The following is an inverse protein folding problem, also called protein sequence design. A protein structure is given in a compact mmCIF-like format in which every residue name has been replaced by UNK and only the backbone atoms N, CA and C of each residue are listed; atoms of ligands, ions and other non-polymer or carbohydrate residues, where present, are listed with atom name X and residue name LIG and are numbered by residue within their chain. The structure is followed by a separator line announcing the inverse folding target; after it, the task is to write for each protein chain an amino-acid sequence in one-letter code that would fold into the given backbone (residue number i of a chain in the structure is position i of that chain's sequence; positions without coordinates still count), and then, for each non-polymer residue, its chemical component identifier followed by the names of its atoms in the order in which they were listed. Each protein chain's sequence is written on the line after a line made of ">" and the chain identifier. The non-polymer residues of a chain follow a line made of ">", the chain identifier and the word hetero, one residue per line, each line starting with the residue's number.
data_IF_273687648495
#
_entry.id   IF_273687648495
#
_cell.length_a   1.000
_cell.length_b   1.000
_cell.length_c   1.000
_cell.angle_alpha   90.00
_cell.angle_beta   90.00
_cell.angle_gamma   90.00
#
_symmetry.space_group_name_H-M   'P 1'
#
loop_
_entity.id
_entity.type
_entity.pdbx_description
1 polymer ?
#
# COMPACT_ATOMS: atom_id res chain seq x y z
N UNK A 1 -9.96 4.06 34.23
CA UNK A 1 -8.90 4.23 33.61
C UNK A 1 -9.04 5.81 33.37
N UNK A 2 -8.00 6.84 34.16
CA UNK A 2 -8.62 7.65 33.33
C UNK A 2 -7.54 8.12 32.16
N UNK A 3 -7.93 8.71 31.09
CA UNK A 3 -6.97 8.72 29.79
C UNK A 3 -6.58 9.98 29.85
N UNK A 4 -5.20 9.65 30.35
CA UNK A 4 -4.06 11.19 30.24
C UNK A 4 -3.81 11.35 28.75
N UNK A 5 -3.83 12.91 28.19
CA UNK A 5 -3.92 12.58 26.84
C UNK A 5 -3.23 14.31 26.04
N UNK A 6 -2.75 14.19 25.37
CA UNK A 6 -1.55 15.61 24.99
C UNK A 6 -2.66 15.75 23.94
N UNK A 7 -3.22 16.57 23.10
CA UNK A 7 -3.98 17.44 22.23
C UNK A 7 -2.87 18.39 21.61
N UNK A 8 -2.67 18.72 20.24
CA UNK A 8 -2.55 19.67 19.30
C UNK A 8 -3.94 21.00 19.15
N UNK A 9 -3.80 22.23 19.84
CA UNK A 9 -4.87 22.47 19.49
C UNK A 9 -4.66 23.82 18.58
N UNK A 10 -6.06 24.16 17.39
CA UNK A 10 -5.70 24.56 16.42
C UNK A 10 -5.76 25.96 17.17
N UNK A 11 -5.14 27.27 16.60
CA UNK A 11 -4.99 28.56 16.83
C UNK A 11 -6.42 29.24 17.31
N UNK A 12 -7.74 28.89 16.46
CA UNK A 12 -8.65 29.59 16.06
C UNK A 12 -9.68 29.51 17.33
N UNK A 13 -9.30 27.92 18.29
CA UNK A 13 -9.70 27.58 18.86
C UNK A 13 -9.89 28.60 20.72
N UNK A 14 -8.73 29.40 20.58
CA UNK A 14 -8.34 30.10 21.99
C UNK A 14 -8.89 31.21 21.52
N UNK A 15 -10.40 31.77 21.42
CA UNK A 15 -11.13 33.15 21.09
C UNK A 15 -10.69 33.69 22.13
N UNK A 16 -10.80 33.04 23.59
CA UNK A 16 -11.15 34.05 24.45
C UNK A 16 -11.04 33.48 25.57
N UNK A 17 -9.11 33.63 25.81
CA UNK A 17 -8.39 33.32 27.08
C UNK A 17 -7.21 33.98 27.47
N UNK A 18 -6.25 34.23 26.26
CA UNK A 18 -4.90 34.88 26.16
C UNK A 18 -4.74 35.14 24.75
N UNK A 19 -4.23 36.17 23.93
CA UNK A 19 -3.96 36.92 22.89
C UNK A 19 -2.67 36.73 22.75
N UNK A 20 -1.79 36.31 23.97
CA UNK A 20 -0.82 36.28 23.87
C UNK A 20 0.26 34.99 23.80
N UNK A 21 -0.58 34.14 23.52
CA UNK A 21 -0.24 32.50 23.56
C UNK A 21 -0.05 32.00 22.49
N UNK A 22 -0.95 32.65 21.11
CA UNK A 22 -0.59 33.19 19.86
C UNK A 22 0.11 33.66 19.10
N UNK A 23 0.84 34.59 19.77
CA UNK A 23 1.47 35.69 19.47
C UNK A 23 2.85 35.52 18.46
N UNK A 24 3.16 35.03 18.03
CA UNK A 24 4.60 34.75 17.32
C UNK A 24 5.57 35.74 16.82
N UNK A 25 4.59 36.75 16.83
CA UNK A 25 5.73 38.22 16.60
C UNK A 25 6.15 38.79 17.73
N UNK A 26 7.68 39.10 17.68
CA UNK A 26 8.48 39.59 19.08
C UNK A 26 8.94 38.54 19.94
N UNK A 27 8.58 37.33 19.42
CA UNK A 27 9.58 36.08 20.39
C UNK A 27 10.22 35.13 19.25
N UNK A 28 11.57 34.90 20.46
CA UNK A 28 12.59 34.08 19.31
C UNK A 28 12.43 32.58 19.58
N UNK A 29 13.13 32.12 18.52
CA UNK A 29 12.60 30.40 18.01
C UNK A 29 12.82 30.08 18.89
N UNK A 30 12.03 28.76 19.14
CA UNK A 30 12.65 28.30 20.20
C UNK A 30 12.51 28.48 21.90
N UNK A 31 11.45 29.54 21.76
CA UNK A 31 10.89 29.95 23.33
C UNK A 31 9.26 29.13 23.18
N UNK A 32 9.33 28.62 24.72
CA UNK A 32 7.70 28.10 25.35
C UNK A 32 7.39 28.64 25.91
N UNK A 33 6.04 28.98 26.33
CA UNK A 33 5.21 29.34 26.96
C UNK A 33 4.48 28.64 27.59
N UNK A 34 4.55 28.73 29.03
CA UNK A 34 3.14 27.54 29.41
C UNK A 34 2.11 28.16 30.28
N UNK A 35 0.69 28.17 30.32
CA UNK A 35 -0.43 28.20 31.00
C UNK A 35 -0.67 27.32 31.47
N UNK A 36 -0.87 27.32 32.93
CA UNK A 36 -1.62 26.29 34.44
C UNK A 36 -2.95 26.54 34.21
N UNK A 37 -3.46 25.59 34.37
CA UNK A 37 -5.18 25.15 34.87
C UNK A 37 -4.95 24.03 35.65
N UNK A 38 -6.02 24.20 36.76
CA UNK A 38 -5.98 23.20 37.96
C UNK A 38 -5.72 21.78 37.36
N UNK A 39 -6.01 21.29 36.36
CA UNK A 39 -5.45 19.76 35.86
C UNK A 39 -4.89 20.16 34.29
N UNK A 40 -4.63 21.21 33.62
CA UNK A 40 -4.28 20.96 32.30
C UNK A 40 -3.41 21.84 32.53
N UNK A 41 -2.07 21.82 31.54
CA UNK A 41 -1.09 22.53 30.90
C UNK A 41 -1.46 22.91 29.63
N UNK A 42 -1.36 24.02 29.57
CA UNK A 42 -0.90 24.61 27.48
C UNK A 42 0.26 25.12 27.92
N UNK A 43 0.91 24.98 26.69
CA UNK A 43 2.18 24.85 26.04
C UNK A 43 1.52 25.74 24.54
N UNK A 44 2.34 26.78 24.60
CA UNK A 44 2.40 27.57 23.60
C UNK A 44 3.81 27.40 22.67
N UNK A 45 4.65 26.79 21.54
CA UNK A 45 6.06 26.72 21.30
C UNK A 45 6.20 27.27 19.94
N UNK A 46 7.34 27.88 20.00
CA UNK A 46 8.01 28.58 18.43
C UNK A 46 8.70 27.82 17.60
N UNK A 47 8.29 26.23 16.67
CA UNK A 47 8.88 26.44 16.52
C UNK A 47 9.83 26.88 14.91
N UNK A 48 9.20 28.02 14.40
CA UNK A 48 9.70 29.11 13.30
C UNK A 48 8.95 30.36 13.55
N UNK A 49 9.54 31.28 12.94
CA UNK A 49 9.65 32.62 12.62
C UNK A 49 7.62 32.37 12.13
N UNK A 50 6.66 33.20 13.00
CA UNK A 50 5.60 33.33 12.61
C UNK A 50 4.82 31.54 12.63
N UNK A 51 5.60 30.69 13.27
CA UNK A 51 4.73 29.92 13.33
C UNK A 51 4.86 28.72 14.84
N UNK A 52 3.83 29.16 15.21
CA UNK A 52 3.06 28.67 16.74
C UNK A 52 2.69 27.36 17.06
N UNK A 53 3.09 26.45 17.71
CA UNK A 53 2.26 24.98 18.09
C UNK A 53 1.79 25.12 19.25
N UNK A 54 0.23 24.80 19.54
CA UNK A 54 -0.34 24.62 20.93
C UNK A 54 -0.68 23.27 21.33
N UNK A 55 -0.08 22.88 22.00
CA UNK A 55 -0.01 21.67 22.95
C UNK A 55 -1.13 21.64 23.86
N UNK A 56 -2.02 20.87 24.36
CA UNK A 56 -2.75 20.78 25.53
C UNK A 56 -2.15 19.58 26.22
N UNK A 57 -1.84 19.52 27.53
CA UNK A 57 -1.34 18.47 27.81
C UNK A 57 -2.61 17.52 29.06
N UNK A 58 -2.85 17.14 29.92
CA UNK A 58 -3.48 17.01 31.19
C UNK A 58 -2.79 15.44 32.21
N UNK A 59 -1.07 15.42 31.87
CA UNK A 59 -0.62 15.04 32.35
C UNK A 59 0.93 15.25 32.77
N UNK A 60 1.36 16.48 32.44
CA UNK A 60 2.42 17.11 32.75
C UNK A 60 1.99 18.60 33.52
N UNK A 61 2.20 18.28 34.49
CA UNK A 61 2.28 20.23 35.76
C UNK A 61 3.40 20.66 35.62
N UNK A 62 4.53 20.30 35.17
CA UNK A 62 5.48 21.10 35.25
C UNK A 62 5.85 21.94 34.13
N UNK A 63 6.48 23.06 34.26
CA UNK A 63 7.09 23.75 32.79
C UNK A 63 8.89 22.98 32.61
N UNK A 64 9.30 22.11 32.72
CA UNK A 64 10.29 20.99 32.49
C UNK A 64 10.84 21.71 31.24
N UNK A 65 11.84 22.06 30.97
CA UNK A 65 12.33 22.53 29.45
C UNK A 65 13.65 21.66 29.50
N UNK A 66 14.07 20.77 28.38
CA UNK A 66 15.15 20.32 28.35
C UNK A 66 15.91 20.84 27.80
N UNK A 67 17.29 21.53 28.69
CA UNK A 67 18.68 22.09 27.86
C UNK A 67 19.10 21.24 27.20
N UNK A 68 19.27 19.84 26.94
CA UNK A 68 20.13 19.27 26.12
C UNK A 68 19.61 19.14 24.25
N UNK A 69 18.15 19.19 24.29
CA UNK A 69 17.36 19.11 23.20
C UNK A 69 16.90 20.50 22.56
N UNK A 70 17.42 21.66 22.22
CA UNK A 70 16.99 22.77 21.77
C UNK A 70 15.87 23.43 22.12
N UNK A 71 16.20 23.73 23.71
CA UNK A 71 15.08 23.44 24.57
C UNK A 71 14.00 23.60 24.47
N UNK A 72 13.40 22.14 23.92
CA UNK A 72 12.06 21.66 23.83
C UNK A 72 11.32 21.78 24.85
N UNK A 73 10.81 21.58 25.05
CA UNK A 73 9.62 21.51 26.68
C UNK A 73 9.22 19.69 26.93
N UNK A 74 9.39 19.01 27.35
CA UNK A 74 9.24 17.96 27.58
C UNK A 74 7.78 17.62 27.14
N UNK A 75 6.75 18.11 27.53
CA UNK A 75 5.21 18.04 26.45
C UNK A 75 5.50 17.80 25.46
N UNK A 76 6.88 18.55 24.86
CA UNK A 76 6.80 18.91 23.20
C UNK A 76 7.31 17.53 22.80
N UNK A 77 8.02 16.78 23.85
CA UNK A 77 9.06 15.38 23.03
C UNK A 77 8.61 14.43 23.09
N UNK A 78 7.45 14.28 24.30
CA UNK A 78 6.54 13.37 24.34
C UNK A 78 5.33 12.92 23.72
N UNK A 79 4.88 14.49 23.06
CA UNK A 79 3.97 14.32 21.59
C UNK A 79 4.28 14.14 20.74
N UNK A 80 5.57 14.24 20.33
CA UNK A 80 6.47 13.84 19.14
C UNK A 80 6.45 12.39 19.12
N UNK A 81 6.91 11.93 20.33
CA UNK A 81 6.57 10.19 20.52
C UNK A 81 5.59 9.57 20.24
N UNK A 82 4.60 10.11 20.53
CA UNK A 82 3.05 9.35 20.47
C UNK A 82 2.66 10.00 19.08
N UNK A 83 2.68 10.78 18.32
CA UNK A 83 2.43 10.97 17.57
C UNK A 83 2.73 10.14 16.16
N UNK A 84 3.80 9.68 15.98
CA UNK A 84 4.59 9.02 14.93
C UNK A 84 3.45 7.39 14.47
N UNK A 85 3.35 7.06 15.95
CA UNK A 85 2.54 5.70 15.70
C UNK A 85 1.80 5.71 14.66
N UNK A 86 1.20 6.78 14.55
CA UNK A 86 -0.11 6.84 13.54
C UNK A 86 0.15 6.89 11.98
N UNK A 87 1.24 7.82 11.70
CA UNK A 87 2.35 8.39 11.00
C UNK A 87 2.51 6.94 9.71
N UNK A 88 3.24 6.24 11.15
CA UNK A 88 4.48 4.83 10.87
C UNK A 88 3.09 3.92 10.08
N UNK A 89 2.01 3.99 10.80
CA UNK A 89 1.06 2.66 10.13
C UNK A 89 0.51 3.52 8.70
N UNK A 90 0.30 4.90 8.67
CA UNK A 90 -0.66 5.28 7.20
C UNK A 90 0.66 5.00 6.14
N UNK A 91 2.28 5.32 6.27
CA UNK A 91 2.89 4.59 5.34
C UNK A 91 3.32 3.51 5.33
N UNK A 92 2.85 2.58 6.16
CA UNK A 92 3.06 0.97 5.95
C UNK A 92 1.80 0.95 5.37
N UNK A 93 0.29 1.27 5.39
CA UNK A 93 -0.87 1.30 4.55
C UNK A 93 -0.26 1.84 2.77
N UNK A 94 0.40 2.58 3.00
CA UNK A 94 0.88 3.49 1.52
C UNK A 94 1.38 2.53 0.70
N UNK A 95 2.38 2.04 1.62
CA UNK A 95 3.69 0.94 0.76
C UNK A 95 3.08 -0.49 0.38
N UNK A 96 2.41 -0.69 1.26
CA UNK A 96 1.55 -1.82 0.69
C UNK A 96 0.37 -2.34 0.49
N UNK A 97 -0.18 -1.26 0.09
CA UNK A 97 -1.81 -1.08 -0.29
C UNK A 97 -1.88 -1.79 -1.85
N UNK A 98 -2.90 -2.70 -1.98
CA UNK A 98 -4.34 -3.19 -2.64
C UNK A 98 -4.91 -2.54 -3.32
N UNK A 99 -4.92 -1.26 -2.89
CA UNK A 99 -5.72 -0.60 -3.25
C UNK A 99 -6.05 -0.49 -4.85
N UNK A 100 -6.71 -0.61 -5.49
CA UNK A 100 -7.06 -0.45 -7.03
C UNK A 100 -8.45 1.03 -7.41
N UNK A 101 -7.79 1.86 -8.24
CA UNK A 101 -9.27 2.39 -9.10
C UNK A 101 -10.31 1.97 -9.30
N UNK A 102 -11.26 1.78 -8.32
CA UNK A 102 -12.90 1.62 -8.40
C UNK A 102 -13.58 2.96 -8.85
N UNK A 103 -14.57 2.91 -9.64
CA UNK A 103 -15.82 3.62 -9.78
C UNK A 103 -16.97 3.49 -8.72
N UNK A 104 -16.65 1.83 -7.37
CA UNK A 104 -17.55 1.36 -6.99
C UNK A 104 -16.91 1.56 -5.54
N UNK A 105 -17.72 2.50 -4.90
CA UNK A 105 -17.29 2.98 -3.34
C UNK A 105 -17.19 1.51 -2.26
N UNK A 106 -17.40 0.50 -2.24
CA UNK A 106 -17.94 -0.56 -1.52
C UNK A 106 -16.09 -1.42 -1.66
N UNK A 107 -15.72 -1.55 -2.73
CA UNK A 107 -14.41 -1.94 -3.16
C UNK A 107 -12.96 -1.37 -2.51
N UNK A 108 -13.80 -0.09 -2.73
CA UNK A 108 -12.71 0.84 -1.91
C UNK A 108 -12.49 0.44 -0.02
N UNK A 109 -13.07 -0.20 0.46
CA UNK A 109 -12.93 -0.38 1.83
C UNK A 109 -12.93 -1.95 2.00
N UNK A 110 -13.32 -2.91 1.41
CA UNK A 110 -13.12 -4.32 0.94
C UNK A 110 -11.20 -4.47 0.67
N UNK A 111 -10.56 -3.73 -0.45
CA UNK A 111 -9.28 -3.61 -0.45
C UNK A 111 -8.41 -3.10 0.70
N UNK A 112 -8.50 -2.87 1.49
CA UNK A 112 -8.05 -1.93 2.86
C UNK A 112 -7.05 -3.24 4.10
N UNK A 113 -8.55 -3.89 4.67
CA UNK A 113 -7.99 -5.20 5.57
C UNK A 113 -6.53 -5.71 5.08
N UNK A 114 -6.32 -6.12 3.97
CA UNK A 114 -5.80 -6.94 3.14
C UNK A 114 -3.98 -6.59 3.19
N UNK A 115 -3.67 -5.43 3.63
CA UNK A 115 -2.85 -4.58 4.02
C UNK A 115 -1.52 -4.68 4.91
N UNK A 116 -2.21 -5.23 6.25
CA UNK A 116 -2.32 -5.78 7.64
C UNK A 116 -1.19 -7.39 7.76
N UNK A 117 -1.23 -7.89 6.79
CA UNK A 117 -1.13 -9.45 7.11
C UNK A 117 0.46 -9.63 7.22
N UNK A 118 0.50 -9.71 8.78
CA UNK A 118 1.67 -10.38 9.54
C UNK A 118 2.66 -11.27 7.90
N UNK A 119 4.08 -11.16 8.46
CA UNK A 119 5.18 -11.81 7.15
C UNK A 119 4.50 -13.12 7.40
N UNK A 120 4.07 -14.07 8.19
CA UNK A 120 3.49 -15.09 7.61
C UNK A 120 2.49 -15.46 6.99
N UNK A 121 1.18 -14.47 7.21
CA UNK A 121 0.27 -14.53 6.13
C UNK A 121 0.80 -13.68 4.72
N UNK A 122 1.42 -13.01 4.84
CA UNK A 122 2.64 -12.88 3.69
C UNK A 122 3.15 -14.30 2.79
N UNK A 123 3.62 -14.74 3.26
CA UNK A 123 4.39 -15.87 2.93
C UNK A 123 3.93 -16.93 2.76
N UNK A 124 2.82 -17.42 3.49
CA UNK A 124 1.80 -18.35 3.05
C UNK A 124 1.13 -17.87 1.88
N UNK A 125 0.86 -16.60 1.81
CA UNK A 125 0.42 -16.09 0.02
C UNK A 125 1.47 -16.59 -0.92
N UNK A 126 2.25 -16.34 -0.78
CA UNK A 126 3.36 -16.58 -1.85
C UNK A 126 3.84 -17.94 -1.95
N UNK A 127 3.55 -18.93 -0.89
CA UNK A 127 3.49 -19.90 -0.88
C UNK A 127 2.20 -21.09 -1.74
N UNK A 128 1.11 -20.43 -1.69
CA UNK A 128 0.31 -20.57 -2.37
C UNK A 128 0.00 -20.36 -3.63
N UNK A 129 0.44 -19.28 -4.02
CA UNK A 129 1.06 -18.62 -5.74
C UNK A 129 1.71 -19.75 -6.38
N UNK A 130 2.83 -20.21 -5.56
CA UNK A 130 3.91 -21.12 -5.88
C UNK A 130 3.29 -22.40 -6.15
N UNK A 131 2.46 -22.92 -5.16
CA UNK A 131 1.64 -24.47 -5.32
C UNK A 131 1.10 -24.34 -6.39
N UNK A 132 0.40 -23.40 -6.91
CA UNK A 132 -1.41 -23.43 -7.51
C UNK A 132 -0.52 -23.41 -9.03
N UNK A 133 0.61 -23.04 -9.27
CA UNK A 133 1.37 -22.96 -10.37
C UNK A 133 1.98 -24.51 -10.95
N UNK A 134 2.56 -24.93 -9.85
CA UNK A 134 3.65 -26.10 -9.76
C UNK A 134 2.12 -27.39 -9.90
N UNK A 135 1.62 -27.74 -9.16
CA UNK A 135 0.37 -28.67 -9.43
C UNK A 135 -0.29 -28.31 -10.94
N UNK A 136 0.04 -27.18 -11.50
CA UNK A 136 -0.55 -27.28 -12.66
C UNK A 136 0.27 -27.61 -13.95
N UNK A 137 1.56 -27.90 -13.17
CA UNK A 137 2.31 -28.47 -14.03
C UNK A 137 2.72 -30.10 -13.84
N UNK A 138 2.10 -30.91 -12.74
CA UNK A 138 2.24 -32.12 -12.09
C UNK A 138 1.15 -33.15 -12.21
N UNK A 139 0.03 -32.64 -12.04
CA UNK A 139 -1.47 -33.18 -12.15
C UNK A 139 -1.51 -33.82 -13.57
N UNK A 140 -0.68 -34.53 -14.59
CA UNK A 140 -1.31 -34.93 -15.70
C UNK A 140 0.22 -35.81 -16.34
N UNK A 141 0.40 -36.79 -15.82
CA UNK A 141 1.11 -37.84 -16.92
C UNK A 141 -0.14 -39.52 -17.06
N UNK A 142 -1.27 -38.88 -17.40
CA UNK A 142 -2.07 -39.79 -17.71
C UNK A 142 -2.43 -38.79 -19.06
N UNK A 143 -1.73 -39.78 -20.16
CA UNK A 143 -1.72 -39.50 -21.46
C UNK A 143 -2.98 -39.35 -22.67
N UNK A 144 -3.65 -38.47 -22.27
CA UNK A 144 -5.20 -38.08 -22.39
C UNK A 144 -4.95 -37.32 -23.74
N UNK A 145 -5.28 -38.27 -25.25
CA UNK A 145 -4.81 -37.40 -26.40
C UNK A 145 -5.65 -35.95 -26.40
N UNK A 146 -4.55 -35.54 -26.70
CA UNK A 146 -4.70 -33.80 -25.86
C UNK A 146 -5.09 -33.21 -27.72
N UNK A 147 -6.47 -33.33 -28.44
CA UNK A 147 -7.35 -32.44 -28.96
C UNK A 147 -6.95 -30.98 -28.98
N UNK A 148 -6.38 -30.14 -30.07
CA UNK A 148 -6.00 -29.26 -30.63
C UNK A 148 -6.82 -28.59 -31.33
N UNK A 149 -6.96 -26.99 -31.36
CA UNK A 149 -7.65 -26.40 -32.53
C UNK A 149 -7.27 -26.43 -33.68
N UNK A 150 -7.35 -26.44 -34.60
CA UNK A 150 -6.29 -26.40 -35.77
C UNK A 150 -5.92 -24.40 -36.11
N UNK A 151 -4.99 -24.69 -36.25
CA UNK A 151 -4.20 -23.64 -35.92
C UNK A 151 -4.77 -22.24 -37.30
N UNK A 152 -5.25 -23.16 -38.67
CA UNK A 152 -5.62 -22.34 -39.72
C UNK A 152 -6.87 -21.85 -39.75
N UNK A 153 -7.80 -22.46 -39.04
CA UNK A 153 -9.28 -22.13 -38.82
C UNK A 153 -9.05 -21.06 -37.50
N UNK A 154 -8.33 -21.11 -36.25
CA UNK A 154 -8.56 -20.68 -34.88
C UNK A 154 -9.71 -20.87 -34.45
N UNK A 155 -9.95 -19.38 -33.84
CA UNK A 155 -11.63 -19.78 -33.04
C UNK A 155 -12.86 -19.67 -33.70
N UNK A 156 -12.24 -19.07 -34.99
CA UNK A 156 -13.87 -18.79 -35.91
C UNK A 156 -14.61 -19.88 -35.94
N UNK A 157 -13.84 -21.57 -36.45
CA UNK A 157 -14.17 -22.02 -36.54
C UNK A 157 -14.37 -23.56 -35.69
N UNK A 158 -13.61 -23.15 -34.44
CA UNK A 158 -13.19 -24.09 -33.53
C UNK A 158 -13.08 -25.54 -33.61
N UNK A 159 -12.50 -25.94 -35.23
CA UNK A 159 -12.38 -27.13 -35.25
C UNK A 159 -11.22 -27.61 -33.96
N UNK A 160 -11.70 -28.63 -33.76
CA UNK A 160 -11.19 -29.49 -32.71
C UNK A 160 -10.78 -30.63 -33.47
N UNK A 161 -9.04 -31.28 -33.53
CA UNK A 161 -8.39 -31.98 -34.27
C UNK A 161 -7.49 -32.94 -33.27
N UNK A 162 -7.47 -33.73 -33.94
CA UNK A 162 -6.40 -34.99 -33.46
C UNK A 162 -4.83 -35.24 -33.97
N UNK A 163 -5.21 -34.72 -35.22
CA UNK A 163 -4.00 -34.81 -36.20
C UNK A 163 -3.20 -33.51 -36.31
N UNK A 164 -1.54 -34.02 -36.26
CA UNK A 164 -0.68 -32.91 -36.33
C UNK A 164 -0.02 -32.71 -37.65
N UNK A 165 0.71 -31.68 -38.11
CA UNK A 165 1.33 -32.15 -38.79
C UNK A 165 3.62 -32.63 -38.61
N UNK A 166 3.22 -33.08 -39.09
CA UNK A 166 4.93 -34.18 -38.84
C UNK A 166 5.96 -33.06 -39.23
N UNK A 167 6.23 -32.11 -39.74
CA UNK A 167 7.15 -31.23 -39.67
C UNK A 167 6.90 -30.03 -38.20
N UNK A 168 6.03 -29.56 -37.74
CA UNK A 168 5.78 -28.74 -37.11
C UNK A 168 5.21 -28.86 -36.02
N UNK A 169 4.23 -30.36 -35.84
CA UNK A 169 3.51 -30.39 -34.55
C UNK A 169 2.34 -30.28 -34.16
N UNK A 170 2.10 -28.65 -35.31
CA UNK A 170 0.53 -27.88 -34.97
C UNK A 170 -0.57 -28.82 -35.37
N UNK A 171 -1.26 -28.73 -34.72
CA UNK A 171 -3.07 -29.25 -34.79
C UNK A 171 -3.36 -28.37 -36.37
N UNK A 172 -3.74 -29.07 -37.10
CA UNK A 172 -4.96 -28.66 -38.41
C UNK A 172 -5.84 -29.85 -38.79
N UNK A 173 -6.49 -29.25 -39.38
CA UNK A 173 -8.11 -30.13 -39.91
C UNK A 173 -7.27 -31.05 -40.86
N UNK A 174 -8.18 -31.94 -40.91
CA UNK A 174 -8.04 -32.66 -42.31
C UNK A 174 -8.32 -31.99 -43.79
N UNK A 175 -9.11 -30.53 -43.89
CA UNK A 175 -9.28 -29.76 -44.88
C UNK A 175 -6.92 -29.22 -45.09
N UNK A 176 -6.54 -28.91 -43.99
CA UNK A 176 -5.69 -28.13 -44.03
C UNK A 176 -4.26 -29.45 -43.62
N UNK A 177 -4.76 -30.77 -43.44
CA UNK A 177 -3.56 -31.29 -43.19
C UNK A 177 -3.18 -32.59 -43.92
N UNK A 178 -2.59 -32.44 -44.82
CA UNK A 178 -2.20 -33.86 -45.96
C UNK A 178 -1.40 -34.92 -45.22
N UNK A 179 0.23 -34.70 -44.81
CA UNK A 179 1.18 -34.92 -44.15
C UNK A 179 1.68 -34.23 -43.52
N UNK A 180 2.30 -33.24 -43.96
CA UNK A 180 2.53 -31.58 -43.94
C UNK A 180 1.40 -30.73 -44.20
N UNK A 181 1.05 -29.30 -42.95
CA UNK A 181 0.51 -28.83 -43.29
C UNK A 181 0.69 -27.83 -44.88
N UNK A 182 -0.34 -27.31 -45.20
CA UNK A 182 0.21 -26.23 -46.11
C UNK A 182 0.98 -25.31 -46.03
N UNK A 183 1.64 -24.67 -44.82
CA UNK A 183 2.93 -23.98 -44.64
C UNK A 183 4.29 -24.87 -44.97
N UNK A 184 3.83 -25.90 -44.56
CA UNK A 184 5.59 -26.89 -44.33
C UNK A 184 5.50 -27.63 -46.13
N UNK A 185 4.52 -27.88 -46.11
CA UNK A 185 4.55 -28.53 -47.95
C UNK A 185 5.08 -27.69 -48.75
N UNK A 186 5.26 -26.21 -48.91
CA UNK A 186 5.93 -25.36 -49.49
C UNK A 186 7.29 -25.99 -49.30
N UNK A 187 7.65 -26.82 -50.18
CA UNK A 187 9.02 -27.04 -50.40
C UNK A 187 10.28 -26.08 -51.30
N UNK A 188 11.47 -25.90 -50.48
CA UNK A 188 12.45 -24.39 -51.18
C UNK A 188 12.75 -24.99 -52.48
N UNK A 189 11.99 -25.96 -53.53
CA UNK A 189 12.82 -26.27 -54.87
C UNK A 189 11.83 -25.59 -55.88
N UNK A 190 11.54 -24.33 -55.86
CA UNK A 190 11.46 -23.30 -56.84
C UNK A 190 12.47 -22.25 -56.65
N UNK A 191 13.69 -22.46 -57.02
CA UNK A 191 14.61 -21.83 -57.74
C UNK A 191 14.66 -21.88 -59.22
N UNK A 192 14.21 -21.27 -59.86
CA UNK A 192 14.35 -21.49 -61.43
C UNK A 192 15.01 -19.83 -61.70
#
# INVERSE_FOLDING_TARGET
>A
MKVTTVMALCSDKIYNRRMELTEAMGREVGSSLFCFDRQLTLVSYILKRKKCVLLLSTMHHDDAVNEDQERKADIVLFYNETKSGVDTLDQLVRVYTCKRRTRRWPMKWVASPAQFLPYTVRKAIEQIGTATSTERSEASKEEKHIYGICVFCGRQRDKKVTSSCIKCRKAYCNEHLRRYCEHCDVNPNTSQ
#
